data_IF_774391826024
#
_entry.id   IF_774391826024
#
_cell.length_a   1.000
_cell.length_b   1.000
_cell.length_c   1.000
_cell.angle_alpha   90.00
_cell.angle_beta   90.00
_cell.angle_gamma   90.00
#
_symmetry.space_group_name_H-M   'P 1'
#
loop_
_entity.id
_entity.type
_entity.pdbx_description
1 polymer ?
#
# COMPACT_ATOMS: atom_id res chain seq x y z
N UNK A 1 10.33 -9.01 -0.32
CA UNK A 1 9.64 -9.21 -2.16
C UNK A 1 9.66 -7.87 -2.59
N UNK A 2 11.14 -7.85 -3.60
CA UNK A 2 11.14 -6.31 -3.90
C UNK A 2 10.43 -5.80 -4.86
N UNK A 3 9.75 -4.48 -4.61
CA UNK A 3 8.23 -4.23 -5.57
C UNK A 3 9.26 -4.54 -7.23
N UNK A 4 8.54 -5.37 -7.73
CA UNK A 4 9.43 -5.16 -9.53
C UNK A 4 9.49 -3.87 -9.50
N UNK A 5 10.51 -3.88 -10.71
CA UNK A 5 10.88 -3.06 -11.47
C UNK A 5 9.62 -2.77 -12.16
N UNK A 6 9.17 -1.80 -12.57
CA UNK A 6 8.30 -1.07 -13.48
C UNK A 6 8.31 -2.10 -15.36
N UNK A 7 9.66 -2.58 -15.51
CA UNK A 7 9.89 -3.85 -16.21
C UNK A 7 9.44 -5.04 -15.99
N UNK A 8 9.90 -5.32 -14.60
CA UNK A 8 9.24 -6.28 -14.23
C UNK A 8 7.99 -6.50 -14.13
N UNK A 9 6.82 -5.77 -13.83
CA UNK A 9 5.18 -5.60 -13.85
C UNK A 9 4.91 -5.53 -15.09
N UNK A 10 5.68 -4.77 -16.35
CA UNK A 10 4.84 -5.16 -17.36
C UNK A 10 4.97 -6.52 -17.94
N UNK A 11 5.87 -7.14 -17.54
CA UNK A 11 6.05 -8.40 -18.07
C UNK A 11 5.10 -9.65 -17.40
N UNK A 12 4.98 -9.25 -16.36
CA UNK A 12 4.13 -10.11 -15.66
C UNK A 12 2.36 -9.95 -16.29
N UNK A 13 2.10 -8.51 -16.69
CA UNK A 13 0.78 -7.44 -17.67
C UNK A 13 0.68 -8.76 -18.65
N UNK A 14 1.79 -8.83 -19.26
CA UNK A 14 2.04 -9.13 -20.83
C UNK A 14 1.85 -11.20 -20.52
N UNK A 15 1.73 -11.49 -20.04
CA UNK A 15 2.30 -12.96 -19.65
C UNK A 15 0.75 -13.35 -19.27
N UNK A 16 -0.38 -12.08 -18.38
CA UNK A 16 -1.75 -12.63 -17.84
C UNK A 16 -2.69 -12.32 -19.35
N UNK A 17 -1.91 -11.24 -20.06
CA UNK A 17 -2.71 -10.76 -21.19
C UNK A 17 -2.68 -11.78 -22.43
N UNK A 18 -1.15 -12.69 -22.57
CA UNK A 18 -1.23 -13.72 -23.34
C UNK A 18 -2.16 -15.31 -22.73
N UNK A 19 -2.15 -15.31 -21.64
CA UNK A 19 -2.74 -16.58 -20.88
C UNK A 19 -4.25 -16.17 -21.25
N UNK A 20 -5.08 -15.02 -20.87
CA UNK A 20 -6.00 -14.66 -21.03
C UNK A 20 -6.52 -14.93 -22.59
N UNK A 21 -5.73 -14.61 -23.43
CA UNK A 21 -6.12 -14.51 -25.09
C UNK A 21 -5.76 -16.39 -25.67
N UNK A 22 -5.40 -17.13 -24.94
CA UNK A 22 -4.75 -18.23 -24.89
C UNK A 22 -6.37 -18.82 -24.53
N UNK A 23 -6.74 -18.49 -23.75
CA UNK A 23 -8.23 -19.29 -23.34
C UNK A 23 -9.38 -18.66 -23.77
N UNK A 24 -9.09 -17.61 -23.97
CA UNK A 24 -10.52 -16.69 -24.63
C UNK A 24 -10.01 -15.84 -25.93
N UNK A 25 -9.49 -15.91 -27.42
CA UNK A 25 -9.37 -15.54 -28.56
C UNK A 25 -9.76 -14.26 -28.65
N UNK A 26 -11.18 -14.18 -28.39
CA UNK A 26 -12.36 -13.11 -28.29
C UNK A 26 -12.45 -12.43 -27.22
N UNK A 27 -11.56 -12.64 -26.49
CA UNK A 27 -11.50 -11.06 -25.43
C UNK A 27 -10.80 -9.95 -25.56
N UNK A 28 -11.56 -8.83 -25.53
CA UNK A 28 -11.02 -7.67 -25.69
C UNK A 28 -10.16 -7.16 -24.47
N UNK A 29 -8.78 -6.95 -24.30
CA UNK A 29 -8.07 -6.80 -23.11
C UNK A 29 -7.18 -4.95 -23.54
N UNK A 30 -7.63 -4.37 -22.32
CA UNK A 30 -6.59 -3.47 -22.37
C UNK A 30 -5.99 -3.23 -21.07
N UNK A 31 -4.81 -2.81 -21.25
CA UNK A 31 -3.51 -3.12 -20.07
C UNK A 31 -3.03 -1.62 -20.10
N UNK A 32 -2.87 -1.22 -19.20
CA UNK A 32 -2.20 0.38 -18.71
C UNK A 32 -0.87 -0.11 -17.53
N UNK A 33 0.08 0.68 -18.93
CA UNK A 33 0.99 0.32 -17.52
C UNK A 33 1.16 1.81 -16.86
N UNK A 34 0.61 2.55 -16.91
CA UNK A 34 0.90 3.10 -15.85
C UNK A 34 0.22 3.29 -14.42
N UNK A 35 0.32 3.57 -12.96
CA UNK A 35 -0.36 3.42 -11.92
C UNK A 35 -1.47 4.24 -12.04
N UNK A 36 -2.44 3.34 -11.40
CA UNK A 36 -3.67 4.33 -11.13
C UNK A 36 -3.57 5.56 -10.40
N UNK A 37 -3.46 6.91 -10.45
CA UNK A 37 -3.47 7.92 -9.84
C UNK A 37 -4.77 9.06 -10.16
N UNK A 38 -4.95 10.22 -8.93
CA UNK A 38 -5.93 10.94 -9.62
C UNK A 38 -6.06 11.60 -10.48
N UNK A 39 -5.36 11.42 -11.60
CA UNK A 39 -4.65 12.18 -12.82
C UNK A 39 -5.61 11.76 -13.62
N UNK A 40 -6.06 10.16 -13.81
CA UNK A 40 -6.02 9.00 -14.79
C UNK A 40 -6.98 8.42 -14.41
N UNK A 41 -7.46 8.29 -13.28
CA UNK A 41 -8.31 7.19 -12.50
C UNK A 41 -9.49 7.58 -13.26
N UNK A 42 -10.29 9.25 -13.47
CA UNK A 42 -11.66 9.16 -14.12
C UNK A 42 -11.54 8.30 -15.51
N UNK A 43 -10.27 9.21 -16.44
CA UNK A 43 -10.69 8.48 -17.64
C UNK A 43 -10.48 6.58 -17.94
N UNK A 44 -9.33 5.99 -16.90
CA UNK A 44 -9.27 4.69 -17.21
C UNK A 44 -11.02 4.27 -16.44
N UNK A 45 -11.70 4.53 -15.27
CA UNK A 45 -12.61 3.78 -14.91
C UNK A 45 -13.76 3.82 -15.79
N UNK A 46 -13.91 5.07 -16.05
CA UNK A 46 -15.18 5.63 -17.43
C UNK A 46 -15.42 4.72 -18.02
N UNK A 47 -14.40 3.63 -18.69
CA UNK A 47 -14.24 2.93 -20.05
C UNK A 47 -14.62 1.24 -19.54
N UNK A 48 -14.96 1.30 -18.22
CA UNK A 48 -15.52 -0.10 -17.86
C UNK A 48 -16.96 0.21 -16.83
N UNK A 49 -17.75 -1.20 -17.49
CA UNK A 49 -18.90 -0.81 -16.29
C UNK A 49 -19.42 -1.71 -14.73
N UNK A 50 -18.03 -2.22 -14.62
CA UNK A 50 -17.76 -2.99 -13.42
C UNK A 50 -16.60 -2.55 -13.08
N UNK A 51 -15.94 -2.02 -11.91
CA UNK A 51 -14.87 -2.22 -11.41
C UNK A 51 -14.42 -3.38 -10.36
N UNK A 52 -13.23 -4.12 -10.53
CA UNK A 52 -12.85 -5.19 -9.08
C UNK A 52 -11.67 -4.17 -8.79
N UNK A 53 -11.81 -4.49 -7.53
CA UNK A 53 -10.77 -3.52 -6.44
C UNK A 53 -9.64 -5.16 -6.13
N UNK A 54 -8.29 -5.07 -6.88
CA UNK A 54 -7.78 -6.34 -6.19
C UNK A 54 -6.23 -5.46 -6.02
N UNK A 55 -6.91 -3.94 -5.55
CA UNK A 55 -5.24 -3.38 -4.81
C UNK A 55 -4.81 -3.90 -3.66
N UNK A 56 -3.48 -3.76 -3.42
CA UNK A 56 -3.11 -4.69 -2.02
C UNK A 56 -2.68 -2.91 -1.12
N UNK A 57 -3.13 -2.07 -0.81
CA UNK A 57 -3.01 -0.47 -0.29
C UNK A 57 -3.69 0.09 0.13
N UNK A 58 -4.07 0.69 0.69
CA UNK A 58 -5.96 2.14 0.81
C UNK A 58 -5.64 2.69 0.30
N UNK A 59 -4.43 3.70 -0.17
CA UNK A 59 -4.59 4.90 -1.21
C UNK A 59 -4.79 4.93 -2.30
N UNK A 60 -4.79 3.48 -2.95
CA UNK A 60 -5.91 3.04 -4.36
C UNK A 60 -6.72 2.43 -3.71
N UNK A 61 -7.32 1.90 -3.00
CA UNK A 61 -8.25 1.59 -2.52
C UNK A 61 -9.66 2.80 -2.81
N UNK A 62 -9.22 4.18 -1.92
CA UNK A 62 -10.05 4.83 -1.70
C UNK A 62 -9.79 5.48 -3.03
N UNK A 63 -8.95 5.60 -4.05
CA UNK A 63 -8.89 6.09 -5.07
C UNK A 63 -10.23 6.02 -5.92
N UNK A 64 -10.17 4.43 -5.71
CA UNK A 64 -10.88 3.57 -6.89
C UNK A 64 -11.82 4.04 -6.31
N UNK A 65 -12.54 3.64 -5.24
CA UNK A 65 -13.86 3.82 -4.58
C UNK A 65 -14.02 5.19 -4.55
N UNK A 66 -13.53 6.12 -4.72
CA UNK A 66 -14.58 7.72 -5.37
C UNK A 66 -14.12 7.71 -6.63
N UNK A 67 -13.71 7.20 -7.02
CA UNK A 67 -13.82 7.60 -8.64
C UNK A 67 -14.69 6.93 -9.65
N UNK A 68 -14.94 5.46 -8.65
CA UNK A 68 -16.22 5.17 -8.65
C UNK A 68 -17.82 5.69 -8.15
N UNK A 69 -17.77 6.32 -7.41
CA UNK A 69 -18.46 7.08 -6.88
C UNK A 69 -19.37 8.03 -7.59
N UNK A 70 -18.14 9.12 -8.42
CA UNK A 70 -17.80 10.30 -8.94
C UNK A 70 -19.01 9.76 -10.61
N UNK A 71 -18.20 8.38 -11.04
CA UNK A 71 -18.69 7.69 -12.29
C UNK A 71 -20.05 7.35 -12.52
N UNK A 72 -20.28 6.83 -10.39
CA UNK A 72 -21.87 5.99 -10.78
C UNK A 72 -21.36 4.63 -11.25
N UNK A 73 -20.16 3.99 -10.82
CA UNK A 73 -19.67 2.62 -11.05
C UNK A 73 -20.02 2.12 -9.68
N UNK A 74 -20.23 0.54 -10.44
CA UNK A 74 -20.23 -0.46 -9.16
C UNK A 74 -18.76 -0.96 -9.10
N UNK A 75 -18.30 -1.14 -7.92
CA UNK A 75 -17.30 -1.46 -7.22
C UNK A 75 -17.80 -2.93 -6.44
N UNK A 76 -16.95 -3.71 -6.78
CA UNK A 76 -16.82 -5.14 -6.42
C UNK A 76 -15.09 -5.31 -5.31
N UNK A 77 -15.15 -4.72 -4.04
CA UNK A 77 -14.38 -5.33 -3.34
C UNK A 77 -13.72 -6.43 -3.04
N UNK A 78 -12.71 -6.14 -2.91
CA UNK A 78 -11.76 -8.21 -1.72
C UNK A 78 -10.43 -7.19 -1.37
N UNK A 79 -10.46 -7.80 -0.13
CA UNK A 79 -9.54 -7.70 0.52
C UNK A 79 -8.84 -8.79 1.54
N UNK A 80 -7.70 -8.87 1.57
CA UNK A 80 -6.86 -10.05 2.12
C UNK A 80 -5.75 -9.85 3.01
N UNK A 81 -5.75 -10.49 4.68
CA UNK A 81 -4.69 -10.01 5.03
C UNK A 81 -4.35 -11.49 5.93
N UNK A 82 -3.26 -12.17 5.67
CA UNK A 82 -3.11 -13.45 6.30
C UNK A 82 -3.80 -14.58 5.51
N UNK A 83 -4.91 -15.24 6.36
CA UNK A 83 -6.11 -15.91 6.47
C UNK A 83 -7.24 -15.50 6.46
N UNK A 84 -7.21 -14.08 6.18
CA UNK A 84 -8.39 -13.38 6.68
C UNK A 84 -8.88 -12.75 4.85
N UNK A 85 -10.21 -12.87 4.78
CA UNK A 85 -10.45 -12.24 3.13
C UNK A 85 -11.95 -11.53 3.57
N UNK A 86 -12.10 -10.41 2.69
CA UNK A 86 -13.52 -9.85 3.00
C UNK A 86 -13.80 -9.30 1.16
N UNK A 87 -15.28 -9.48 1.51
CA UNK A 87 -15.42 -9.36 0.17
C UNK A 87 -16.91 -8.09 0.66
N UNK A 88 -17.25 -7.31 -0.70
CA UNK A 88 -18.30 -6.18 -0.78
C UNK A 88 -19.08 -5.94 -1.80
N UNK A 89 -20.06 -5.36 -2.15
CA UNK A 89 -19.84 -4.80 -3.27
C UNK A 89 -20.42 -3.22 -3.03
N UNK A 90 -19.90 -1.81 -3.80
CA UNK A 90 -20.35 -1.15 -3.16
C UNK A 90 -20.66 -0.21 -4.35
N UNK A 91 -21.58 0.82 -4.26
CA UNK A 91 -21.90 1.54 -5.31
C UNK A 91 -22.39 1.26 -6.30
N UNK A 92 -23.46 -0.07 -6.13
CA UNK A 92 -24.48 -0.36 -7.16
C UNK A 92 -25.29 0.35 -7.20
N UNK A 93 -25.66 0.97 -6.41
CA UNK A 93 -26.96 2.30 -6.88
C UNK A 93 -26.61 3.04 -5.86
N UNK A 94 -27.59 4.44 -6.23
CA UNK A 94 -27.43 5.60 -5.27
C UNK A 94 -27.69 5.55 -3.79
N UNK A 95 -28.53 4.14 -3.21
CA UNK A 95 -28.53 3.76 -1.78
C UNK A 95 -27.84 3.33 -1.35
N UNK A 96 -26.60 1.66 -2.61
CA UNK A 96 -25.57 1.54 -1.83
C UNK A 96 -24.37 2.07 -0.93
N UNK A 97 -23.57 1.98 -0.22
CA UNK A 97 -22.61 1.92 0.82
C UNK A 97 -21.59 2.17 -0.32
N UNK A 98 -20.62 2.94 0.37
CA UNK A 98 -19.10 2.82 -0.35
C UNK A 98 -18.07 2.72 0.83
N UNK A 99 -17.06 2.61 0.63
CA UNK A 99 -15.83 2.39 1.00
C UNK A 99 -15.38 3.31 2.04
N UNK A 100 -16.21 4.12 2.00
CA UNK A 100 -15.95 5.26 3.02
C UNK A 100 -17.20 4.71 4.74
N UNK A 101 -18.01 3.98 4.05
CA UNK A 101 -19.08 3.70 5.37
C UNK A 101 -18.70 2.54 6.22
N UNK A 102 -17.48 1.90 5.38
CA UNK A 102 -16.67 0.57 6.28
C UNK A 102 -15.64 1.06 6.98
N UNK A 103 -15.36 1.99 6.16
CA UNK A 103 -13.65 2.70 6.34
C UNK A 103 -13.87 4.08 6.31
N UNK A 104 -14.43 5.29 7.39
CA UNK A 104 -14.63 6.73 7.44
C UNK A 104 -13.11 6.72 7.30
N UNK A 105 -12.10 6.30 8.09
CA UNK A 105 -10.86 7.03 7.27
C UNK A 105 -9.87 6.40 7.09
N UNK A 106 -8.61 6.67 6.54
CA UNK A 106 -7.42 5.44 6.31
C UNK A 106 -6.58 4.89 7.53
N UNK A 107 -6.79 3.98 7.75
CA UNK A 107 -5.98 3.23 8.78
C UNK A 107 -4.62 3.92 9.18
N UNK A 108 -4.07 4.50 10.30
CA UNK A 108 -2.80 5.07 10.05
C UNK A 108 -1.70 3.55 9.72
N UNK A 109 -0.75 4.12 8.97
CA UNK A 109 0.47 2.51 8.76
C UNK A 109 0.78 2.04 10.20
N UNK A 110 0.94 2.53 11.16
CA UNK A 110 1.20 1.70 12.76
C UNK A 110 -0.12 0.60 13.13
N UNK A 111 -1.21 1.28 12.83
CA UNK A 111 -2.40 0.10 13.27
C UNK A 111 -2.83 -0.85 12.28
N UNK A 112 -2.58 -1.02 11.19
CA UNK A 112 -2.65 -1.99 10.14
C UNK A 112 -1.31 -2.47 9.22
N UNK A 113 -0.59 -3.44 9.52
CA UNK A 113 0.36 -4.26 8.97
C UNK A 113 -0.15 -4.35 7.51
N UNK A 114 1.67 -3.27 6.53
CA UNK A 114 0.60 -3.68 4.99
C UNK A 114 0.70 -5.22 4.72
N UNK A 115 -0.22 -5.58 3.49
CA UNK A 115 0.24 -7.30 3.22
C UNK A 115 1.74 -8.13 2.66
N UNK A 116 2.06 -6.82 2.77
CA UNK A 116 4.33 -6.91 2.66
C UNK A 116 4.67 -7.38 3.91
N UNK A 117 4.06 -6.71 5.08
CA UNK A 117 4.75 -6.92 5.98
C UNK A 117 4.67 -8.15 6.77
N UNK A 118 2.58 -8.40 6.73
CA UNK A 118 1.97 -9.14 7.49
C UNK A 118 2.16 -10.81 6.57
N UNK A 119 2.41 -10.50 5.28
CA UNK A 119 2.29 -11.23 4.20
C UNK A 119 1.05 -12.25 4.08
N UNK A 120 0.40 -12.73 2.85
CA UNK A 120 -0.78 -13.26 2.51
C UNK A 120 -0.74 -14.57 1.91
N UNK A 121 -1.38 -15.32 1.86
CA UNK A 121 -1.42 -17.02 1.63
C UNK A 121 -2.14 -17.19 0.58
N UNK A 122 -1.57 -17.72 -0.62
CA UNK A 122 -1.69 -17.71 -2.02
C UNK A 122 -3.38 -18.30 -2.24
N UNK A 123 -3.93 -19.05 -1.41
CA UNK A 123 -5.24 -19.65 -1.24
C UNK A 123 -6.34 -18.91 -0.85
N UNK A 124 -6.28 -17.92 -0.13
CA UNK A 124 -6.59 -16.47 0.56
C UNK A 124 -7.57 -15.56 -0.35
N UNK A 125 -5.95 -15.39 -1.36
CA UNK A 125 -6.47 -14.45 -2.43
C UNK A 125 -7.01 -15.00 -3.60
N UNK A 126 -6.39 -16.59 -3.60
CA UNK A 126 -7.65 -17.39 -4.65
C UNK A 126 -8.99 -17.21 -4.50
N UNK A 127 -9.04 -17.26 -3.28
CA UNK A 127 -10.58 -17.55 -2.76
C UNK A 127 -11.49 -16.34 -2.75
N UNK A 128 -10.98 -15.28 -2.57
CA UNK A 128 -11.62 -13.71 -2.30
C UNK A 128 -11.46 -13.61 -3.89
N UNK A 129 -10.14 -13.81 -4.86
CA UNK A 129 -10.89 -13.40 -6.11
C UNK A 129 -11.88 -14.35 -6.71
N UNK A 130 -12.05 -15.21 -6.88
CA UNK A 130 -13.25 -16.11 -7.14
C UNK A 130 -14.54 -16.01 -7.03
N UNK A 131 -14.62 -15.17 -5.45
CA UNK A 131 -16.20 -14.95 -5.15
C UNK A 131 -16.54 -13.34 -5.66
N UNK A 132 -15.10 -12.31 -5.74
CA UNK A 132 -15.10 -10.92 -6.51
C UNK A 132 -16.04 -11.52 -8.08
N UNK A 133 -15.19 -12.30 -8.57
CA UNK A 133 -15.84 -12.73 -9.97
C UNK A 133 -17.35 -13.14 -9.78
N UNK A 134 -18.26 -13.90 -8.57
CA UNK A 134 -19.00 -14.39 -8.62
C UNK A 134 -20.05 -13.26 -8.45
N UNK A 135 -19.50 -12.48 -7.65
CA UNK A 135 -20.13 -11.06 -7.40
C UNK A 135 -20.19 -10.35 -8.78
N UNK A 136 -19.63 -10.15 -9.85
CA UNK A 136 -19.43 -9.71 -10.74
C UNK A 136 -20.51 -10.10 -11.62
N UNK A 137 -20.34 -11.84 -12.09
CA UNK A 137 -21.04 -12.49 -12.73
C UNK A 137 -23.03 -12.02 -12.43
N UNK A 138 -23.10 -11.88 -11.09
CA UNK A 138 -24.42 -11.76 -9.84
C UNK A 138 -25.02 -10.10 -10.75
N UNK A 139 -23.88 -9.70 -10.86
CA UNK A 139 -24.47 -8.10 -11.43
C UNK A 139 -24.93 -8.39 -12.74
N UNK A 140 -24.06 -9.34 -13.44
CA UNK A 140 -24.38 -8.94 -14.85
C UNK A 140 -25.48 -9.72 -15.54
N UNK A 141 -25.87 -10.94 -14.27
CA UNK A 141 -26.77 -11.60 -14.83
C UNK A 141 -27.98 -11.02 -14.33
N UNK A 142 -27.86 -10.42 -13.29
CA UNK A 142 -29.03 -9.98 -12.28
C UNK A 142 -30.02 -10.85 -12.03
N UNK A 143 -28.82 -11.62 -11.03
CA UNK A 143 -29.51 -13.10 -10.22
C UNK A 143 -28.71 -13.26 -9.01
N UNK A 144 -29.47 -13.83 -7.63
CA UNK A 144 -29.10 -14.28 -6.79
C UNK A 144 -29.08 -12.50 -5.85
N UNK A 145 -28.71 -12.99 -4.73
CA UNK A 145 -28.41 -11.57 -3.70
C UNK A 145 -27.20 -11.10 -4.12
N UNK A 146 -26.78 -9.96 -4.18
CA UNK A 146 -25.90 -9.57 -4.56
C UNK A 146 -25.11 -8.79 -2.99
N UNK A 147 -24.00 -8.86 -2.73
CA UNK A 147 -23.38 -8.20 -1.47
C UNK A 147 -23.58 -6.68 -1.46
N UNK A 148 -24.15 -6.19 -2.17
CA UNK A 148 -24.73 -4.90 -1.48
C UNK A 148 -25.15 -4.20 -0.29
N UNK A 149 -24.73 -3.34 0.26
CA UNK A 149 -25.04 -3.06 1.73
C UNK A 149 -24.75 -4.26 2.94
N UNK A 150 -23.91 -5.23 2.51
CA UNK A 150 -23.15 -6.39 3.53
C UNK A 150 -21.72 -6.53 2.82
N UNK A 151 -21.06 -7.06 4.30
CA UNK A 151 -20.00 -7.32 3.44
C UNK A 151 -19.50 -8.76 4.35
N UNK A 152 -19.26 -10.07 3.56
CA UNK A 152 -18.52 -11.39 3.70
C UNK A 152 -17.44 -11.29 4.69
N UNK A 153 -17.34 -11.77 5.93
CA UNK A 153 -15.46 -12.38 6.15
C UNK A 153 -15.54 -13.47 6.33
N UNK A 154 -13.90 -13.63 5.85
CA UNK A 154 -13.95 -15.21 6.13
C UNK A 154 -12.94 -15.32 6.68
N UNK A 155 -12.74 -16.26 7.57
CA UNK A 155 -11.48 -16.73 8.70
C UNK A 155 -11.18 -18.20 7.82
N UNK A 156 -10.17 -18.01 6.88
CA UNK A 156 -9.59 -19.55 6.37
C UNK A 156 -8.98 -20.57 7.30
N UNK A 157 -8.57 -20.04 8.74
CA UNK A 157 -7.69 -20.90 9.78
C UNK A 157 -8.79 -21.23 10.03
N UNK A 158 -9.74 -20.89 10.70
CA UNK A 158 -10.77 -21.59 11.40
C UNK A 158 -12.22 -22.42 10.36
N UNK A 159 -12.31 -22.02 8.90
CA UNK A 159 -13.51 -22.00 8.39
C UNK A 159 -14.48 -21.42 8.62
N UNK A 160 -14.57 -20.41 8.91
CA UNK A 160 -15.95 -19.47 9.53
C UNK A 160 -15.75 -18.62 8.55
N UNK A 161 -17.68 -18.27 8.25
CA UNK A 161 -17.37 -17.17 7.81
C UNK A 161 -18.52 -16.11 8.50
N UNK A 162 -18.29 -14.91 8.20
CA UNK A 162 -19.48 -13.51 8.96
C UNK A 162 -19.80 -12.94 8.01
N UNK A 163 -21.30 -12.39 8.17
CA UNK A 163 -22.25 -11.54 7.21
C UNK A 163 -22.36 -10.57 7.59
N UNK A 164 -22.06 -8.92 7.89
CA UNK A 164 -22.21 -7.92 8.38
C UNK A 164 -22.87 -6.92 7.55
N UNK A 165 -23.73 -6.21 8.17
CA UNK A 165 -24.33 -5.28 7.40
C UNK A 165 -23.97 -3.91 7.75
N UNK A 166 -24.02 -3.22 5.92
CA UNK A 166 -23.63 -1.29 5.97
C UNK A 166 -24.13 -0.99 5.38
N UNK A 167 -24.53 0.51 6.35
CA UNK A 167 -25.10 1.58 6.60
C UNK A 167 -24.46 2.53 5.76
N UNK A 168 -25.30 3.06 4.66
CA UNK A 168 -24.74 4.12 3.36
C UNK A 168 -25.13 5.09 4.64
N UNK A 169 -23.78 6.20 4.57
CA UNK A 169 -24.20 7.57 5.30
C UNK A 169 -23.81 8.62 3.85
N UNK A 170 -24.69 9.50 3.84
CA UNK A 170 -25.32 10.65 2.69
C UNK A 170 -24.03 11.64 2.87
N UNK A 171 -22.99 11.70 3.87
CA UNK A 171 -21.69 12.12 4.00
C UNK A 171 -20.92 11.67 2.69
N UNK A 172 -20.67 10.51 3.14
CA UNK A 172 -19.90 9.12 2.60
C UNK A 172 -19.74 9.60 0.88
N UNK A 173 -21.27 10.12 0.56
CA UNK A 173 -21.20 10.46 -1.10
C UNK A 173 -21.12 11.73 -1.88
N UNK A 174 -20.58 12.36 -0.56
CA UNK A 174 -20.85 13.94 -1.67
C UNK A 174 -18.69 14.29 -1.78
N UNK A 175 -18.65 13.05 -2.55
CA UNK A 175 -17.26 12.97 -3.17
C UNK A 175 -17.56 13.44 -4.99
N UNK A 176 -16.93 15.10 -5.20
CA UNK A 176 -17.20 15.21 -6.57
C UNK A 176 -16.33 15.54 -7.09
N UNK A 177 -14.84 15.62 -6.41
CA UNK A 177 -13.49 15.86 -6.95
C UNK A 177 -12.49 15.38 -5.65
N UNK A 178 -11.63 14.57 -6.49
CA UNK A 178 -10.38 13.58 -6.00
C UNK A 178 -9.32 14.74 -5.50
N UNK A 179 -9.53 15.67 -5.97
CA UNK A 179 -8.19 16.76 -5.56
C UNK A 179 -8.28 16.94 -4.56
N UNK A 180 -9.68 16.77 -3.67
CA UNK A 180 -9.99 17.46 -2.34
C UNK A 180 -9.01 16.36 -1.25
N UNK A 181 -8.88 14.82 -1.95
CA UNK A 181 -8.88 13.95 -0.89
C UNK A 181 -7.30 13.42 -0.72
N UNK A 182 -6.37 13.88 -1.60
CA UNK A 182 -5.33 13.89 -2.07
C UNK A 182 -4.57 12.61 -1.31
N UNK A 183 -4.71 13.32 0.25
CA UNK A 183 -4.05 12.94 1.58
C UNK A 183 -4.54 11.67 1.38
N UNK A 184 -5.82 11.14 1.44
CA UNK A 184 -5.69 9.36 1.25
C UNK A 184 -5.04 8.45 0.17
N UNK A 185 -5.00 8.98 -0.87
CA UNK A 185 -4.28 8.74 -2.08
C UNK A 185 -3.37 8.43 -2.07
N UNK A 186 -2.20 9.18 -1.24
CA UNK A 186 -0.90 8.84 -1.32
C UNK A 186 -0.62 7.98 -0.26
N UNK A 187 -0.08 6.71 -1.10
CA UNK A 187 0.47 5.54 -0.63
C UNK A 187 1.79 5.93 -0.33
N UNK A 188 2.26 7.09 -0.89
CA UNK A 188 3.67 7.37 -0.51
C UNK A 188 3.34 8.25 1.27
N UNK A 189 3.94 7.19 1.75
CA UNK A 189 5.16 8.09 3.18
C UNK A 189 4.94 10.01 2.90
N UNK A 190 3.68 10.09 3.19
CA UNK A 190 3.91 11.35 4.32
C UNK A 190 5.12 12.47 3.44
N UNK A 191 4.15 13.09 2.08
CA UNK A 191 4.43 14.48 1.78
C UNK A 191 4.24 15.47 2.81
N UNK A 192 4.52 15.19 4.05
CA UNK A 192 5.16 16.54 5.11
C UNK A 192 6.37 16.68 4.81
N UNK A 193 6.21 17.99 3.94
CA UNK A 193 7.86 18.51 3.80
C UNK A 193 8.60 18.58 4.82
N UNK A 194 9.64 17.42 4.96
CA UNK A 194 10.49 16.58 5.73
C UNK A 194 11.68 16.58 4.35
N UNK A 195 12.76 16.99 4.16
CA UNK A 195 13.83 16.85 3.72
C UNK A 195 13.86 15.62 2.52
N UNK A 196 14.12 15.46 1.61
CA UNK A 196 14.28 14.65 0.53
C UNK A 196 15.32 13.55 1.27
N UNK A 197 15.32 12.51 0.88
CA UNK A 197 15.95 11.64 1.52
C UNK A 197 16.64 10.59 0.18
N UNK A 198 17.62 10.97 0.28
CA UNK A 198 18.89 10.68 -0.57
C UNK A 198 19.38 9.22 -0.28
N UNK A 199 19.05 8.68 -1.58
CA UNK A 199 19.74 7.06 -0.91
C UNK A 199 20.86 6.65 -1.62
N UNK A 200 21.31 6.08 -1.12
CA UNK A 200 23.51 5.54 -1.89
C UNK A 200 23.19 4.35 -1.84
N UNK A 201 23.96 3.81 -2.70
CA UNK A 201 24.05 2.50 -3.03
C UNK A 201 25.52 2.22 -2.48
N UNK A 202 25.55 0.44 -1.73
CA UNK A 202 26.69 0.63 -0.73
C UNK A 202 28.37 0.60 -1.53
N UNK A 203 28.35 0.42 -2.91
CA UNK A 203 30.03 0.78 -3.04
C UNK A 203 30.23 2.14 -3.64
N UNK A 204 28.78 2.94 -3.59
CA UNK A 204 28.92 4.66 -3.53
C UNK A 204 29.28 4.98 -2.09
N UNK A 205 28.82 4.60 -1.21
CA UNK A 205 28.43 4.86 0.07
C UNK A 205 30.23 4.61 0.74
N UNK A 206 30.58 3.06 0.42
CA UNK A 206 31.87 2.56 0.39
C UNK A 206 33.21 3.67 -0.08
N UNK A 207 32.94 3.84 -1.12
CA UNK A 207 33.68 5.37 -1.58
C UNK A 207 33.86 6.53 -0.63
N UNK A 208 32.79 6.87 -0.77
CA UNK A 208 32.51 8.20 -0.18
C UNK A 208 32.97 7.88 1.35
N UNK A 209 32.95 6.81 2.08
CA UNK A 209 33.07 6.95 3.88
C UNK A 209 34.75 6.86 3.38
N UNK A 210 35.53 5.98 2.51
CA UNK A 210 36.79 6.00 2.43
C UNK A 210 37.58 7.18 2.52
N UNK A 211 37.22 8.13 1.66
CA UNK A 211 37.52 9.77 1.24
C UNK A 211 37.43 10.52 2.72
N UNK A 212 36.40 10.51 3.46
CA UNK A 212 35.74 11.18 4.42
C UNK A 212 34.94 10.97 5.70
N UNK A 213 36.32 9.97 6.03
CA UNK A 213 35.14 9.38 7.27
C UNK A 213 34.52 10.46 8.42
N UNK A 214 35.90 11.48 8.76
CA UNK A 214 35.25 12.35 9.77
C UNK A 214 34.31 13.45 9.77
N UNK A 215 33.51 13.35 8.02
CA UNK A 215 32.70 14.26 8.01
C UNK A 215 31.20 13.00 7.89
N UNK A 216 31.38 12.69 8.12
CA UNK A 216 29.93 11.31 8.01
C UNK A 216 29.47 10.92 9.62
N UNK A 217 28.43 10.95 10.00
CA UNK A 217 27.86 10.09 10.99
C UNK A 217 27.55 9.28 10.23
N UNK A 218 27.61 7.81 10.87
CA UNK A 218 27.28 6.50 10.01
C UNK A 218 26.16 5.78 11.57
N UNK A 219 24.62 6.25 11.21
CA UNK A 219 24.42 5.15 12.30
C UNK A 219 23.86 4.17 12.05
N UNK A 220 23.93 3.29 12.52
CA UNK A 220 23.15 1.46 12.18
C UNK A 220 21.84 1.18 12.86
N UNK A 221 21.02 1.08 12.36
CA UNK A 221 19.69 1.01 12.77
C UNK A 221 19.33 -0.37 13.26
N UNK A 222 20.28 -1.46 12.77
CA UNK A 222 19.61 -3.08 13.14
C UNK A 222 19.50 -3.27 14.74
N UNK A 223 19.21 -4.28 15.03
CA UNK A 223 19.24 -4.87 16.65
C UNK A 223 20.23 -4.80 16.80
N UNK A 224 20.82 -4.61 18.46
CA UNK A 224 22.03 -4.67 19.45
C UNK A 224 22.94 -6.16 19.44
N UNK A 225 22.25 -7.03 18.79
CA UNK A 225 22.69 -8.41 18.53
C UNK A 225 22.74 -8.40 16.98
N UNK A 226 22.76 -7.66 15.88
CA UNK A 226 22.94 -7.50 14.57
C UNK A 226 24.02 -6.55 14.89
N UNK A 227 24.09 -5.53 15.25
CA UNK A 227 25.20 -4.61 15.72
C UNK A 227 26.51 -5.41 16.31
N UNK A 228 26.39 -6.20 17.61
CA UNK A 228 26.96 -6.99 18.01
C UNK A 228 27.98 -7.91 16.76
N UNK A 229 27.27 -8.28 16.42
CA UNK A 229 27.79 -9.47 15.01
C UNK A 229 28.39 -9.08 14.47
N UNK A 230 28.35 -7.72 13.72
CA UNK A 230 29.65 -7.17 12.73
C UNK A 230 28.73 -5.45 12.48
N UNK A 231 29.79 -5.12 13.05
CA UNK A 231 29.52 -3.37 12.80
C UNK A 231 29.89 -2.96 11.45
N UNK A 232 30.05 -1.67 11.01
CA UNK A 232 30.89 -0.76 10.09
C UNK A 232 31.99 -0.14 11.16
N UNK A 233 33.02 0.15 10.88
CA UNK A 233 33.95 0.35 11.79
C UNK A 233 33.49 2.33 11.71
N UNK A 234 33.65 2.63 13.11
CA UNK A 234 32.81 3.99 13.53
C UNK A 234 31.74 4.48 13.34
N UNK A 235 30.28 3.21 13.20
CA UNK A 235 29.08 3.25 13.31
C UNK A 235 28.73 3.53 14.30
N UNK A 236 27.68 3.97 15.06
CA UNK A 236 27.12 4.34 15.76
C UNK A 236 25.88 3.16 16.04
N UNK A 237 25.60 2.47 16.90
CA UNK A 237 23.86 2.01 17.15
C UNK A 237 23.25 2.04 17.20
N UNK A 238 22.09 2.49 16.63
CA UNK A 238 20.62 3.36 17.34
C UNK A 238 19.00 2.30 17.21
N UNK A 239 19.52 1.34 17.38
CA UNK A 239 18.16 0.35 16.67
C UNK A 239 16.84 1.17 16.38
N UNK A 240 16.30 0.53 15.28
CA UNK A 240 14.97 1.17 15.32
C UNK A 240 14.03 1.60 16.09
N UNK A 241 14.04 -0.28 16.62
CA UNK A 241 12.77 -0.23 18.28
C UNK A 241 12.97 1.17 19.11
N UNK A 242 14.48 1.29 19.25
CA UNK A 242 15.06 2.32 20.54
C UNK A 242 14.78 4.14 20.12
N UNK A 243 14.48 4.26 18.41
CA UNK A 243 14.04 5.49 18.34
C UNK A 243 12.53 5.34 18.12
N UNK A 244 11.72 4.48 18.07
CA UNK A 244 10.33 4.54 18.82
C UNK A 244 10.08 5.14 19.95
N UNK A 245 10.25 5.50 20.79
CA UNK A 245 10.62 4.98 22.03
C UNK A 245 11.03 6.86 22.72
N UNK A 246 11.58 7.74 21.79
CA UNK A 246 11.42 9.03 21.73
C UNK A 246 13.02 8.98 22.33
N UNK A 247 14.21 8.66 22.12
CA UNK A 247 15.45 8.03 22.83
C UNK A 247 15.97 9.53 22.75
N UNK A 248 16.75 10.04 23.65
CA UNK A 248 17.75 11.11 23.90
C UNK A 248 18.99 11.14 22.77
N UNK A 249 18.38 12.37 21.93
CA UNK A 249 19.54 12.19 20.22
C UNK A 249 20.04 13.55 20.79
N UNK A 250 20.58 14.03 21.85
CA UNK A 250 21.32 15.39 21.82
C UNK A 250 22.57 15.29 21.24
N UNK A 251 23.23 14.07 21.07
CA UNK A 251 24.63 13.79 20.96
C UNK A 251 24.35 13.38 18.89
N UNK A 252 23.46 13.37 18.56
CA UNK A 252 23.24 12.71 17.29
C UNK A 252 22.71 14.27 16.97
N UNK A 253 21.86 14.97 17.24
CA UNK A 253 22.12 16.67 16.72
C UNK A 253 22.70 17.40 16.89
N UNK A 254 24.09 17.33 17.62
CA UNK A 254 25.20 18.03 17.69
C UNK A 254 25.84 17.54 16.92
N UNK A 255 26.55 16.69 16.38
CA UNK A 255 27.40 16.04 15.82
C UNK A 255 26.30 15.76 14.09
N UNK A 256 24.79 16.19 13.89
CA UNK A 256 24.51 16.51 12.55
C UNK A 256 25.15 17.68 12.09
N UNK A 257 25.10 18.75 13.01
CA UNK A 257 25.47 20.29 12.46
C UNK A 257 26.48 20.40 11.93
N UNK A 258 27.53 19.63 12.00
CA UNK A 258 28.95 19.15 11.20
C UNK A 258 29.38 17.92 10.39
N UNK A 259 27.96 17.05 10.39
CA UNK A 259 28.62 15.58 9.38
C UNK A 259 27.51 15.82 8.84
N UNK A 260 27.32 14.71 7.82
CA UNK A 260 26.45 14.45 7.17
C UNK A 260 25.76 13.11 7.60
N UNK A 261 25.07 13.15 7.79
CA UNK A 261 23.95 11.63 8.28
C UNK A 261 23.57 10.87 7.51
N UNK A 262 24.17 9.35 7.90
CA UNK A 262 24.00 7.95 7.13
C UNK A 262 23.57 6.80 7.66
N UNK A 263 22.17 6.75 7.65
CA UNK A 263 21.87 5.55 8.04
C UNK A 263 21.76 3.50 7.48
N UNK A 264 22.12 3.10 8.33
CA UNK A 264 22.44 1.93 7.05
C UNK A 264 21.47 0.71 8.07
N UNK A 265 20.94 -0.32 7.41
CA UNK A 265 20.69 -1.67 8.00
C UNK A 265 20.75 -2.59 6.92
N UNK A 266 20.67 -3.90 7.15
CA UNK A 266 20.65 -5.10 6.02
C UNK A 266 19.87 -4.49 4.51
N UNK A 267 18.93 -4.69 4.73
CA UNK A 267 18.24 -4.23 3.74
C UNK A 267 17.71 -2.84 2.69
N UNK A 268 17.88 -2.00 3.64
CA UNK A 268 17.30 -0.10 3.47
C UNK A 268 16.31 -0.23 4.08
N UNK A 269 15.21 -0.82 4.10
CA UNK A 269 13.79 -0.57 4.81
C UNK A 269 13.99 -0.16 6.41
N UNK A 270 14.74 -0.72 6.87
CA UNK A 270 14.96 0.34 8.52
C UNK A 270 15.42 1.49 8.44
N UNK A 271 16.73 1.58 7.75
CA UNK A 271 17.30 2.68 7.86
C UNK A 271 16.28 3.71 7.02
N UNK A 272 15.68 3.49 6.05
CA UNK A 272 14.58 4.63 5.39
C UNK A 272 13.73 5.05 6.37
N UNK A 273 13.03 4.46 7.58
CA UNK A 273 12.36 4.67 8.52
C UNK A 273 12.84 5.67 9.79
N UNK A 274 14.27 5.20 9.67
CA UNK A 274 14.87 5.61 10.83
C UNK A 274 15.17 7.05 10.31
N UNK A 275 15.56 7.38 9.05
CA UNK A 275 16.01 8.79 8.44
C UNK A 275 14.71 9.53 8.53
N UNK A 276 13.47 9.10 7.88
CA UNK A 276 12.28 9.81 8.63
C UNK A 276 12.20 10.08 10.02
N UNK A 277 12.35 9.19 10.68
CA UNK A 277 12.26 9.67 12.22
C UNK A 277 13.14 10.62 12.51
N UNK A 278 14.45 10.62 12.10
CA UNK A 278 15.62 11.36 12.25
C UNK A 278 15.03 13.14 11.79
N UNK A 279 14.87 13.02 10.45
CA UNK A 279 14.33 14.18 9.85
C UNK A 279 13.69 15.56 10.51
N UNK A 280 12.79 14.52 11.34
CA UNK A 280 11.64 15.05 12.82
C UNK A 280 12.24 16.01 13.54
N UNK A 281 13.26 15.64 13.70
CA UNK A 281 14.13 15.99 14.65
C UNK A 281 15.20 16.95 14.30
N UNK A 282 15.35 17.22 12.66
CA UNK A 282 16.34 18.36 12.19
C UNK A 282 17.64 17.23 12.24
N UNK A 283 17.62 16.16 12.19
CA UNK A 283 18.74 15.27 12.23
C UNK A 283 18.59 14.63 10.42
#
# INVERSE_FOLDING_TARGET
TQKPSSAASDVYKRQAQERIKEFNPNSELLTFAERINPKNALEIIQKFDIICDCSDNFGTRYLINDACLILNKPLVFGSVQGFEGQVSVFNLNKTSPNLRDLLPESPSKNTVPSCAEYGVVGVSTGLIGIIQVNEIIKIILKKGEVLDGKIMVFDLLNMNTKKLHLKSDQVNKQINNLSKFMDYYSDDECSTQTGTINRINACDFNSLYKIKPNKILLIDVRENEEFSASAIDGSISLPLSHLNQKPDLEFIQKESLIKEVFTICKTGKRSEKASRILSKFKI
#
